data_IF_629039544669
#
_entry.id   IF_629039544669
#
_cell.length_a   1.000
_cell.length_b   1.000
_cell.length_c   1.000
_cell.angle_alpha   90.00
_cell.angle_beta   90.00
_cell.angle_gamma   90.00
#
_symmetry.space_group_name_H-M   'P 1'
#
loop_
_entity.id
_entity.type
_entity.pdbx_description
1 polymer ?
#
# COMPACT_ATOMS: atom_id res chain seq x y z
N UNK A 1 -10.56 -1.23 8.05
CA UNK A 1 -9.39 -0.70 7.49
C UNK A 1 -7.89 -1.38 8.09
N UNK A 2 -7.39 -2.25 7.54
CA UNK A 2 -5.54 -2.99 8.12
C UNK A 2 -5.22 -3.47 7.51
N UNK A 3 -4.71 -4.59 7.95
CA UNK A 3 -3.28 -5.72 7.41
C UNK A 3 -4.46 -7.10 7.17
N UNK A 4 -4.27 -7.20 5.95
CA UNK A 4 -4.79 -8.73 5.35
C UNK A 4 -4.32 -9.58 4.43
N UNK A 5 -3.88 -10.84 4.47
CA UNK A 5 -3.71 -11.73 3.54
C UNK A 5 -4.35 -12.02 2.12
N UNK A 6 -5.84 -11.10 1.95
CA UNK A 6 -6.49 -10.92 0.76
C UNK A 6 -5.93 -9.69 0.04
N UNK A 7 -5.94 -10.11 -1.18
CA UNK A 7 -5.25 -8.63 -1.99
C UNK A 7 -6.92 -7.83 -2.32
N UNK A 8 -6.94 -6.41 -1.62
CA UNK A 8 -7.68 -5.82 -2.04
C UNK A 8 -8.64 -5.59 -3.35
N UNK A 9 -9.40 -5.04 -4.14
CA UNK A 9 -9.46 -4.74 -5.26
C UNK A 9 -9.66 -3.81 -6.21
N UNK A 10 -8.49 -3.54 -6.94
CA UNK A 10 -8.23 -2.42 -7.69
C UNK A 10 -9.56 -1.84 -8.32
N UNK A 11 -9.75 -0.18 -8.23
CA UNK A 11 -10.91 -0.09 -8.95
C UNK A 11 -9.60 0.51 -10.17
N UNK A 12 -9.93 0.41 -11.62
CA UNK A 12 -10.28 1.11 -13.01
C UNK A 12 -9.05 2.23 -12.98
N UNK A 13 -8.27 1.67 -13.52
CA UNK A 13 -7.25 2.68 -13.91
C UNK A 13 -6.31 3.28 -12.53
N UNK A 14 -6.38 2.12 -11.76
CA UNK A 14 -5.19 1.94 -10.29
C UNK A 14 -4.52 0.58 -10.83
N UNK A 15 -3.24 0.71 -10.92
CA UNK A 15 -2.29 -0.18 -10.56
C UNK A 15 -1.17 -0.30 -9.06
N UNK A 16 -0.44 -1.16 -9.29
CA UNK A 16 0.38 -1.32 -7.85
C UNK A 16 1.99 -1.32 -8.41
N UNK A 17 2.01 0.54 -7.93
CA UNK A 17 3.04 0.65 -8.48
C UNK A 17 4.40 0.48 -7.02
N UNK A 18 5.75 0.07 -7.41
CA UNK A 18 6.65 -0.23 -6.35
C UNK A 18 6.76 1.12 -5.89
N UNK A 19 7.58 0.86 -4.57
CA UNK A 19 8.17 2.01 -4.12
C UNK A 19 9.69 2.17 -3.28
N UNK A 20 9.54 0.77 -3.12
CA UNK A 20 10.90 0.62 -2.76
C UNK A 20 11.25 -0.92 -2.97
N UNK A 21 12.47 -1.66 -1.65
CA UNK A 21 12.56 -2.88 -2.13
C UNK A 21 13.10 -3.10 -0.44
N UNK A 22 12.62 -4.11 -0.18
CA UNK A 22 13.20 -4.76 1.68
C UNK A 22 14.32 -5.44 1.28
N UNK A 23 15.34 -5.11 2.31
CA UNK A 23 16.56 -5.99 2.57
C UNK A 23 17.26 -5.95 4.02
N UNK A 24 16.40 -6.61 4.55
CA UNK A 24 17.24 -6.85 5.85
C UNK A 24 18.00 -8.27 6.41
N UNK A 25 19.14 -8.21 6.75
CA UNK A 25 20.09 -8.76 7.04
C UNK A 25 20.82 -8.97 8.47
N UNK A 26 20.58 -9.99 9.26
CA UNK A 26 20.97 -10.37 10.34
C UNK A 26 21.26 -11.75 10.48
N UNK A 27 22.48 -12.31 12.02
CA UNK A 27 23.01 -13.40 11.63
C UNK A 27 22.24 -14.68 12.29
N UNK A 28 20.89 -14.70 11.65
CA UNK A 28 19.67 -16.08 11.94
C UNK A 28 18.72 -16.02 10.72
N UNK A 29 18.53 -14.59 10.01
CA UNK A 29 17.90 -14.53 8.80
C UNK A 29 18.15 -13.42 7.80
N UNK A 30 17.50 -13.69 6.91
CA UNK A 30 17.41 -12.46 5.90
C UNK A 30 16.21 -12.30 5.08
N UNK A 31 15.64 -11.28 5.01
CA UNK A 31 14.59 -10.67 4.47
C UNK A 31 14.35 -9.77 3.15
N UNK A 32 13.83 -10.33 2.46
CA UNK A 32 14.08 -9.39 0.95
C UNK A 32 12.89 -9.03 0.42
N UNK A 33 12.42 -8.21 -0.68
CA UNK A 33 11.06 -8.26 -0.96
C UNK A 33 10.88 -6.76 -1.35
N UNK A 34 9.74 -6.45 -1.69
CA UNK A 34 9.01 -5.12 -2.60
C UNK A 34 8.12 -5.06 -1.80
N UNK A 35 7.94 -3.57 -1.69
CA UNK A 35 6.57 -2.56 -1.09
C UNK A 35 6.03 -1.59 -2.29
N UNK A 36 4.56 -2.18 -2.62
CA UNK A 36 4.49 -1.44 -3.64
C UNK A 36 2.89 -0.84 -2.81
N UNK A 37 2.63 0.42 -3.48
CA UNK A 37 0.98 1.13 -3.16
C UNK A 37 0.49 1.29 -4.46
N UNK A 38 -0.61 1.11 -4.37
CA UNK A 38 -2.34 1.38 -5.46
C UNK A 38 -2.67 2.80 -4.83
N UNK A 39 -3.44 3.34 -5.38
CA UNK A 39 -4.57 4.16 -5.10
C UNK A 39 -6.33 3.18 -4.68
N UNK A 40 -6.87 3.53 -3.84
CA UNK A 40 -8.04 2.93 -4.09
C UNK A 40 -9.23 3.87 -4.48
N UNK A 41 -10.60 3.71 -4.40
CA UNK A 41 -11.45 4.50 -4.55
C UNK A 41 -11.65 5.79 -3.07
N UNK A 42 -12.59 6.72 -3.23
CA UNK A 42 -12.79 7.54 -2.23
C UNK A 42 -11.28 8.13 -1.12
N UNK A 43 -10.34 8.18 -1.86
CA UNK A 43 -8.65 8.85 -1.18
C UNK A 43 -8.74 7.71 -0.27
N UNK A 44 -8.90 6.20 -0.60
CA UNK A 44 -8.07 5.37 0.04
C UNK A 44 -6.70 5.10 -0.88
N UNK A 45 -5.92 4.12 0.15
CA UNK A 45 -4.68 3.59 -0.68
C UNK A 45 -4.88 1.79 -0.07
N UNK A 46 -4.20 1.29 -0.69
CA UNK A 46 -3.52 0.07 -0.21
C UNK A 46 -2.10 -0.29 -0.88
N UNK A 47 -1.42 -1.05 0.59
CA UNK A 47 0.07 -1.67 0.29
C UNK A 47 0.25 -2.83 -0.42
N UNK A 48 0.87 -3.58 -1.15
CA UNK A 48 0.81 -4.97 -1.09
C UNK A 48 2.57 -5.01 -0.76
N UNK A 49 3.37 -5.64 0.26
CA UNK A 49 4.17 -6.14 0.81
C UNK A 49 4.50 -7.64 0.47
N UNK A 50 5.44 -7.61 -0.77
CA UNK A 50 5.67 -9.04 -1.16
C UNK A 50 7.10 -8.98 -0.43
N UNK A 51 7.00 -10.32 0.78
CA UNK A 51 8.80 -10.65 1.03
C UNK A 51 8.79 -11.82 0.77
N UNK A 52 10.37 -12.30 1.02
CA UNK A 52 11.07 -14.13 0.93
C UNK A 52 11.63 -13.95 1.95
N UNK A 53 11.92 -14.66 3.15
CA UNK A 53 12.39 -15.40 4.00
C UNK A 53 13.16 -16.37 4.03
N UNK A 54 14.77 -16.32 4.40
CA UNK A 54 15.71 -16.92 4.39
C UNK A 54 16.57 -17.55 5.29
N UNK A 55 16.55 -18.56 6.09
CA UNK A 55 16.53 -18.44 7.36
C UNK A 55 18.33 -19.32 7.31
N UNK A 56 18.77 -18.53 8.15
CA UNK A 56 20.43 -19.36 8.72
C UNK A 56 20.10 -20.00 9.75
N UNK A 57 19.67 -20.26 10.44
CA UNK A 57 19.44 -21.35 11.71
C UNK A 57 18.85 -22.84 11.20
N UNK A 58 19.11 -23.43 11.61
CA UNK A 58 17.98 -24.73 11.26
C UNK A 58 17.53 -25.68 12.58
N UNK A 59 17.67 -24.82 13.69
CA UNK A 59 16.78 -25.28 14.92
C UNK A 59 15.09 -24.42 14.74
N UNK A 60 14.41 -25.33 14.38
CA UNK A 60 13.06 -24.78 15.19
C UNK A 60 12.37 -24.49 16.68
N UNK A 61 13.44 -24.39 17.23
CA UNK A 61 12.90 -23.98 18.48
C UNK A 61 12.67 -22.53 19.10
N UNK A 62 13.25 -21.94 18.19
CA UNK A 62 13.41 -20.25 18.04
C UNK A 62 11.78 -19.78 17.39
N UNK A 63 10.38 -19.76 17.94
CA UNK A 63 9.59 -19.51 16.84
C UNK A 63 9.04 -18.10 17.12
N UNK A 64 10.03 -17.49 18.02
CA UNK A 64 10.14 -15.95 18.05
C UNK A 64 11.19 -15.17 16.69
N UNK A 65 11.71 -15.69 16.11
CA UNK A 65 12.45 -15.27 14.86
C UNK A 65 11.82 -15.26 13.59
N UNK A 66 10.58 -16.09 13.78
CA UNK A 66 9.87 -16.43 12.33
C UNK A 66 8.64 -15.33 12.39
N UNK A 67 8.03 -14.20 13.55
CA UNK A 67 7.40 -13.39 14.07
C UNK A 67 7.84 -12.97 12.93
N UNK A 68 7.02 -12.09 11.64
CA UNK A 68 7.03 -10.52 10.89
C UNK A 68 6.31 -9.40 11.78
N UNK A 69 7.20 -8.64 11.33
CA UNK A 69 6.77 -7.21 12.08
C UNK A 69 6.24 -6.34 10.74
N UNK A 70 4.91 -6.07 10.85
CA UNK A 70 4.57 -4.88 9.42
C UNK A 70 4.11 -3.34 10.16
N UNK A 71 4.06 -2.44 10.59
CA UNK A 71 3.00 -1.33 10.59
C UNK A 71 3.39 -0.37 9.34
N UNK A 72 2.22 0.74 9.44
CA UNK A 72 2.40 1.45 8.46
C UNK A 72 1.50 2.72 8.36
N UNK A 73 2.31 3.87 9.32
CA UNK A 73 2.01 5.05 9.73
C UNK A 73 1.57 5.85 8.57
N UNK A 74 1.14 6.45 8.71
CA UNK A 74 -0.20 7.78 7.85
C UNK A 74 -0.18 8.93 8.31
N UNK A 75 0.24 10.00 7.89
CA UNK A 75 0.62 11.49 7.51
C UNK A 75 1.05 11.79 9.36
N UNK A 76 1.78 10.89 9.53
CA UNK A 76 2.79 11.32 11.03
C UNK A 76 1.70 10.23 12.33
N UNK A 77 0.52 9.71 11.89
CA UNK A 77 -0.01 8.53 13.06
C UNK A 77 0.35 7.34 12.80
N UNK A 78 0.69 7.08 13.90
CA UNK A 78 1.36 5.97 14.24
C UNK A 78 0.29 4.56 13.98
N UNK A 79 0.27 3.19 13.26
CA UNK A 79 -0.71 2.49 12.92
C UNK A 79 -0.53 1.29 13.76
N UNK A 80 -1.33 0.28 13.45
CA UNK A 80 -1.76 -0.66 14.15
C UNK A 80 -0.12 -1.78 13.66
N UNK A 81 0.50 -2.21 14.77
CA UNK A 81 1.31 -3.22 14.11
C UNK A 81 0.52 -4.88 13.67
N UNK A 82 0.82 -5.07 12.77
CA UNK A 82 0.59 -6.64 12.09
C UNK A 82 1.66 -7.67 12.72
N UNK A 83 1.08 -8.39 13.12
CA UNK A 83 2.16 -9.49 13.89
C UNK A 83 1.89 -10.75 13.46
N UNK A 84 2.91 -12.15 12.80
CA UNK A 84 2.29 -13.18 12.19
C UNK A 84 2.98 -14.47 12.49
N UNK A 85 2.80 -15.15 13.95
CA UNK A 85 3.39 -16.17 14.25
C UNK A 85 4.41 -17.34 13.87
N UNK A 86 4.36 -17.29 12.49
CA UNK A 86 5.17 -17.85 12.40
C UNK A 86 5.00 -17.56 10.57
N UNK A 87 6.31 -17.32 9.61
CA UNK A 87 6.32 -16.87 7.87
C UNK A 87 6.33 -17.98 7.80
N UNK A 88 6.76 -19.18 7.91
CA UNK A 88 6.94 -20.81 7.18
C UNK A 88 8.10 -21.05 6.98
N UNK A 89 8.49 -21.75 6.18
CA UNK A 89 9.90 -22.57 5.65
C UNK A 89 10.87 -21.92 5.06
N UNK A 90 12.03 -21.85 5.61
CA UNK A 90 13.29 -20.48 4.76
C UNK A 90 12.91 -20.87 3.09
N UNK A 91 13.34 -19.66 3.03
CA UNK A 91 13.04 -19.50 1.26
C UNK A 91 11.50 -19.34 0.63
N UNK A 92 10.51 -19.47 1.38
CA UNK A 92 9.24 -19.18 1.08
C UNK A 92 8.73 -17.54 0.92
N UNK A 93 8.02 -16.90 -0.02
CA UNK A 93 7.80 -16.18 -0.03
C UNK A 93 6.07 -16.06 0.36
N UNK A 94 5.71 -14.48 0.71
CA UNK A 94 4.53 -14.24 1.42
C UNK A 94 3.89 -12.62 0.81
N UNK A 95 2.81 -12.45 0.51
CA UNK A 95 2.11 -11.10 0.37
C UNK A 95 1.24 -10.88 1.45
N UNK A 96 1.74 -9.76 1.92
CA UNK A 96 0.53 -8.92 2.59
C UNK A 96 0.18 -7.47 2.26
N UNK A 97 -0.94 -7.17 2.60
CA UNK A 97 -1.82 -6.13 1.66
C UNK A 97 -2.10 -5.16 3.43
N UNK A 98 -2.50 -3.98 3.08
CA UNK A 98 -2.75 -2.87 4.00
C UNK A 98 -3.67 -1.85 3.24
N UNK A 99 -4.89 -1.69 4.33
CA UNK A 99 -5.69 -0.25 3.42
C UNK A 99 -5.75 0.67 4.40
N UNK A 100 -5.94 2.06 3.81
CA UNK A 100 -5.95 3.02 4.46
C UNK A 100 -6.45 4.09 4.19
N UNK A 101 -6.83 4.89 4.24
CA UNK A 101 -7.02 6.56 4.14
C UNK A 101 -5.99 7.83 4.03
N UNK A 102 -5.79 7.65 2.92
CA UNK A 102 -4.95 9.24 3.37
C UNK A 102 -5.29 10.31 1.96
N UNK A 103 -4.93 11.45 2.08
CA UNK A 103 -4.94 12.40 1.49
C UNK A 103 -3.53 11.85 0.14
N UNK A 104 -4.05 12.65 -1.34
CA UNK A 104 -2.90 13.07 -1.89
C UNK A 104 -1.92 13.60 -1.16
N UNK A 105 -0.53 12.87 -1.52
CA UNK A 105 0.65 13.26 -1.31
C UNK A 105 0.64 13.63 0.51
N UNK A 106 0.18 13.14 1.23
CA UNK A 106 0.36 12.36 2.78
C UNK A 106 1.60 11.61 2.58
N UNK A 107 2.36 11.57 3.94
CA UNK A 107 3.55 10.86 3.90
C UNK A 107 2.47 9.49 4.57
N UNK A 108 3.69 8.31 4.05
CA UNK A 108 3.43 6.55 4.19
C UNK A 108 4.46 6.79 4.76
N UNK A 109 4.53 6.13 5.85
CA UNK A 109 6.10 5.33 6.23
C UNK A 109 5.55 4.05 7.09
N UNK A 110 6.30 2.79 5.86
CA UNK A 110 5.96 1.68 5.75
C UNK A 110 7.54 1.14 6.88
N UNK A 111 6.76 0.27 7.95
CA UNK A 111 8.08 -0.19 8.41
C UNK A 111 7.82 -1.91 8.58
N UNK A 112 9.05 -2.92 8.38
CA UNK A 112 9.21 -4.23 7.92
C UNK A 112 9.97 -4.71 8.66
N UNK A 113 10.09 -6.11 9.22
CA UNK A 113 11.00 -6.64 9.81
C UNK A 113 10.56 -7.77 10.02
N UNK A 114 11.43 -7.99 11.56
CA UNK A 114 11.54 -9.54 12.13
C UNK A 114 11.29 -8.90 13.71
N UNK A 115 10.39 -9.30 14.47
CA UNK A 115 9.95 -8.84 16.18
C UNK A 115 10.72 -9.28 17.11
N UNK A 116 11.48 -10.24 16.82
CA UNK A 116 12.38 -10.75 17.83
C UNK A 116 13.64 -10.17 17.98
N UNK A 117 14.30 -9.46 16.86
CA UNK A 117 15.41 -8.49 17.63
C UNK A 117 15.31 -7.38 16.90
N UNK A 118 14.26 -6.92 16.86
CA UNK A 118 13.62 -5.39 16.16
C UNK A 118 14.56 -4.96 14.84
N UNK A 119 15.22 -6.11 14.18
CA UNK A 119 15.25 -5.96 12.85
C UNK A 119 14.32 -5.35 11.86
N UNK A 120 14.57 -3.76 11.81
CA UNK A 120 13.40 -3.29 11.06
C UNK A 120 13.99 -2.49 9.75
N UNK A 121 13.23 -1.97 8.75
CA UNK A 121 13.78 -1.51 8.06
C UNK A 121 12.52 -0.19 7.94
N UNK A 122 12.52 1.31 7.77
CA UNK A 122 11.43 1.88 7.54
C UNK A 122 11.87 2.04 5.68
N UNK A 123 10.84 2.25 4.77
CA UNK A 123 10.40 3.23 3.85
C UNK A 123 9.16 3.94 3.75
N UNK A 124 9.79 4.77 3.24
CA UNK A 124 8.91 6.15 3.25
C UNK A 124 8.72 6.57 1.86
N UNK A 125 7.08 7.19 1.62
CA UNK A 125 6.82 7.88 0.58
C UNK A 125 5.81 8.73 0.57
N UNK A 126 5.08 9.34 -0.29
CA UNK A 126 3.99 10.02 -0.36
C UNK A 126 3.00 9.04 -0.71
N UNK A 127 1.68 9.31 -0.30
CA UNK A 127 0.47 8.49 -0.78
C UNK A 127 0.61 9.22 -2.43
N UNK A 128 -0.15 7.79 -3.34
CA UNK A 128 -0.77 7.76 -4.93
C UNK A 128 -1.41 9.63 -4.87
N UNK A 129 -1.77 10.11 -6.07
CA UNK A 129 -2.42 10.83 -6.50
C UNK A 129 -3.62 10.32 -5.90
N UNK A 130 -4.76 11.58 -6.46
CA UNK A 130 -6.38 10.40 -6.42
C UNK A 130 -6.46 10.09 -7.72
N UNK A 131 -7.30 8.99 -8.01
CA UNK A 131 -7.90 8.40 -9.27
C UNK A 131 -8.47 9.95 -9.62
N UNK A 132 -7.97 10.47 -10.49
CA UNK A 132 -8.91 11.11 -11.46
C UNK A 132 -10.04 10.98 -12.45
N UNK A 133 -11.26 11.31 -12.21
CA UNK A 133 -12.27 10.61 -13.31
C UNK A 133 -12.40 11.49 -14.19
N UNK A 134 -12.15 10.13 -14.99
CA UNK A 134 -11.42 10.39 -16.62
C UNK A 134 -12.95 10.64 -17.40
N UNK A 135 -13.03 12.38 -17.23
CA UNK A 135 -14.11 12.85 -17.81
C UNK A 135 -14.00 12.84 -19.64
N UNK A 136 -15.39 11.60 -20.58
CA UNK A 136 -14.67 11.75 -21.86
C UNK A 136 -15.98 13.23 -21.92
N UNK A 137 -15.91 14.07 -23.13
CA UNK A 137 -16.93 14.55 -23.73
C UNK A 137 -16.65 14.78 -25.45
N UNK A 138 -18.00 14.61 -25.83
CA UNK A 138 -17.73 14.08 -27.35
C UNK A 138 -17.88 15.89 -28.26
N UNK A 139 -16.62 16.24 -28.74
CA UNK A 139 -16.97 17.18 -30.14
C UNK A 139 -16.60 16.77 -31.39
N UNK A 140 -17.55 17.24 -32.27
CA UNK A 140 -17.41 16.93 -33.36
C UNK A 140 -17.13 15.01 -33.86
N UNK A 141 -18.81 14.43 -32.93
CA UNK A 141 -18.45 13.10 -33.22
C UNK A 141 -17.60 12.57 -32.35
N UNK A 142 -16.38 12.75 -31.93
CA UNK A 142 -15.27 12.21 -31.28
C UNK A 142 -15.31 12.39 -29.98
N UNK A 143 -15.13 11.38 -29.30
CA UNK A 143 -15.12 11.67 -27.33
C UNK A 143 -13.68 11.55 -27.14
N UNK A 144 -13.57 12.66 -26.45
CA UNK A 144 -12.34 13.04 -26.15
C UNK A 144 -12.18 12.95 -24.51
N UNK A 145 -11.22 12.92 -23.99
CA UNK A 145 -10.95 12.72 -22.72
C UNK A 145 -10.68 14.49 -21.94
N UNK A 146 -11.01 14.42 -20.95
CA UNK A 146 -11.10 16.04 -20.06
C UNK A 146 -10.57 15.95 -18.75
N UNK A 147 -10.03 16.66 -18.04
CA UNK A 147 -9.64 16.83 -16.78
C UNK A 147 -10.21 17.72 -16.10
N UNK A 148 -11.49 17.61 -15.67
CA UNK A 148 -12.05 18.64 -14.61
C UNK A 148 -11.41 19.04 -14.00
N UNK A 149 -11.40 20.73 -13.48
CA UNK A 149 -10.67 21.52 -12.27
C UNK A 149 -12.42 22.08 -12.08
N UNK A 150 -12.00 22.47 -10.65
CA UNK A 150 -12.51 22.91 -9.99
C UNK A 150 -11.72 24.64 -9.22
N UNK A 151 -12.51 25.71 -9.93
CA UNK A 151 -11.40 27.27 -9.67
C UNK A 151 -12.11 27.89 -7.99
N UNK A 152 -11.39 27.79 -7.23
CA UNK A 152 -11.85 28.01 -5.72
C UNK A 152 -10.51 29.02 -5.36
N UNK A 153 -10.11 30.58 -6.08
CA UNK A 153 -8.98 30.93 -5.82
C UNK A 153 -7.97 30.00 -6.79
N UNK A 154 -7.43 29.35 -6.75
CA UNK A 154 -7.01 28.33 -7.57
C UNK A 154 -7.24 27.30 -8.20
N UNK A 155 -6.75 26.62 -9.87
CA UNK A 155 -7.46 25.68 -9.99
C UNK A 155 -7.11 24.50 -9.15
N UNK A 156 -8.12 23.63 -8.80
CA UNK A 156 -7.71 22.28 -8.20
C UNK A 156 -8.09 21.42 -9.10
N UNK A 157 -7.59 20.03 -9.15
CA UNK A 157 -8.23 19.16 -9.68
C UNK A 157 -9.54 18.28 -8.64
N UNK A 158 -10.64 17.86 -9.84
CA UNK A 158 -12.29 18.06 -8.79
C UNK A 158 -12.46 16.27 -9.77
N UNK A 159 -12.97 15.56 -8.73
CA UNK A 159 -13.74 14.69 -8.99
C UNK A 159 -15.30 14.87 -9.56
N UNK A 160 -15.28 14.34 -10.62
CA UNK A 160 -16.67 14.47 -11.39
C UNK A 160 -18.17 13.66 -10.93
N UNK A 161 -19.20 14.00 -10.18
CA UNK A 161 -20.07 13.03 -9.83
C UNK A 161 -21.39 13.17 -10.67
N UNK A 162 -22.15 12.37 -10.93
CA UNK A 162 -23.66 12.79 -11.40
C UNK A 162 -24.80 11.84 -11.14
N UNK A 163 -25.83 12.30 -11.16
CA UNK A 163 -26.93 11.80 -10.81
C UNK A 163 -27.41 11.17 -11.60
N UNK A 164 -27.61 9.65 -11.13
CA UNK A 164 -28.45 8.41 -11.34
C UNK A 164 -29.62 7.68 -10.69
N UNK A 165 -30.54 7.75 -11.07
CA UNK A 165 -31.98 7.24 -10.00
C UNK A 165 -32.32 7.82 -8.71
N UNK A 166 -31.32 8.91 -8.59
CA UNK A 166 -31.79 9.80 -7.39
C UNK A 166 -30.43 10.11 -6.61
N UNK A 167 -29.34 8.57 -6.32
CA UNK A 167 -28.57 9.22 -6.03
C UNK A 167 -27.26 9.84 -6.67
N UNK A 168 -26.18 10.68 -6.21
CA UNK A 168 -25.00 10.36 -6.84
C UNK A 168 -23.75 9.71 -6.61
N UNK A 169 -23.18 9.84 -7.80
CA UNK A 169 -22.32 8.57 -8.00
C UNK A 169 -21.10 9.07 -8.35
#
# INVERSE_FOLDING_TARGET
MGWSLTAPTLPGGSEWVQKDTISIHNNQLDVTGTVFCARLADQGFALKIVETRTFHLTNPNFTDFYKTYHRCDVAGVTGEAYTESRFGSSGSTKTYYFTNIAAAGASIKVVVGVKADNSTQEISFTAPALLGSTLYFKVGGTWKQATLYRKGGAWKNALAKFKAGGIWK
#
